data_IF_067221460584
#
_entry.id   IF_067221460584
#
_cell.length_a   1.000
_cell.length_b   1.000
_cell.length_c   1.000
_cell.angle_alpha   90.00
_cell.angle_beta   90.00
_cell.angle_gamma   90.00
#
_symmetry.space_group_name_H-M   'P 1'
#
loop_
_entity.id
_entity.type
_entity.pdbx_description
1 polymer ?
#
# COMPACT_ATOMS: atom_id res chain seq x y z
N UNK A 1 23.68 -36.31 58.21
CA UNK A 1 22.75 -37.49 58.40
C UNK A 1 21.83 -36.88 58.94
N UNK A 2 21.04 -36.03 58.74
CA UNK A 2 19.74 -35.84 58.50
C UNK A 2 18.75 -35.22 57.48
N UNK A 3 19.38 -35.94 56.13
CA UNK A 3 18.53 -35.36 55.35
C UNK A 3 17.99 -36.87 54.88
N UNK A 4 18.22 -37.67 54.53
CA UNK A 4 17.47 -39.00 54.61
C UNK A 4 16.86 -40.03 54.75
N UNK A 5 16.17 -38.99 56.23
CA UNK A 5 15.26 -39.63 57.07
C UNK A 5 13.99 -39.23 56.54
N UNK A 6 13.97 -38.48 55.72
CA UNK A 6 12.54 -37.55 55.21
C UNK A 6 11.97 -38.04 53.22
N UNK A 7 13.29 -38.83 52.73
CA UNK A 7 12.96 -39.61 51.77
C UNK A 7 11.73 -40.75 52.10
N UNK A 8 12.14 -41.15 53.41
CA UNK A 8 11.83 -42.40 53.57
C UNK A 8 9.75 -42.44 53.23
N UNK A 9 8.99 -41.09 53.38
CA UNK A 9 7.65 -41.24 53.23
C UNK A 9 7.34 -40.79 51.88
N UNK A 10 8.30 -40.77 50.74
CA UNK A 10 7.74 -40.67 49.26
C UNK A 10 7.45 -41.94 48.48
N UNK A 11 6.75 -43.24 49.64
CA UNK A 11 6.14 -43.89 48.86
C UNK A 11 4.47 -44.03 48.29
N UNK A 12 3.94 -44.16 46.77
CA UNK A 12 2.80 -43.69 46.33
C UNK A 12 2.12 -44.75 46.70
N UNK A 13 2.44 -46.42 46.74
CA UNK A 13 1.83 -47.54 46.91
C UNK A 13 1.21 -47.94 48.16
N UNK A 14 0.05 -47.82 48.17
CA UNK A 14 -0.97 -48.74 48.85
C UNK A 14 -0.45 -49.29 50.32
N UNK A 15 -0.87 -48.50 51.30
CA UNK A 15 -0.93 -48.69 52.54
C UNK A 15 -0.94 -50.32 53.07
N UNK A 16 -0.13 -51.14 52.96
CA UNK A 16 0.35 -52.49 53.48
C UNK A 16 0.56 -52.04 54.82
N UNK A 17 -0.21 -53.04 56.16
CA UNK A 17 0.84 -52.74 57.50
C UNK A 17 1.85 -52.65 57.54
N UNK A 18 2.49 -51.41 58.63
CA UNK A 18 4.22 -51.56 58.61
C UNK A 18 4.78 -52.57 58.79
N UNK A 19 4.41 -53.92 59.46
CA UNK A 19 4.95 -54.74 60.17
C UNK A 19 5.72 -55.57 59.27
N UNK A 20 5.06 -55.56 58.09
CA UNK A 20 5.16 -56.74 56.36
C UNK A 20 5.96 -55.72 55.08
N UNK A 21 6.64 -55.06 55.83
CA UNK A 21 7.18 -53.76 54.35
C UNK A 21 8.73 -53.36 55.14
N UNK A 22 9.52 -53.58 54.85
CA UNK A 22 10.64 -52.89 54.94
C UNK A 22 10.96 -51.65 53.75
N UNK A 23 10.74 -50.45 54.10
CA UNK A 23 11.40 -49.48 53.64
C UNK A 23 13.10 -49.88 53.39
N UNK A 24 13.17 -49.96 51.71
CA UNK A 24 14.60 -50.29 51.35
C UNK A 24 15.35 -48.35 50.57
N UNK A 25 15.82 -48.49 50.89
CA UNK A 25 16.93 -47.06 50.48
C UNK A 25 16.86 -47.31 48.42
N UNK A 26 17.12 -48.39 48.68
CA UNK A 26 17.08 -48.89 46.87
C UNK A 26 15.57 -48.27 46.34
N UNK A 27 14.92 -49.02 46.78
CA UNK A 27 13.31 -48.59 46.36
C UNK A 27 12.82 -47.12 46.40
N UNK A 28 13.22 -46.17 47.42
CA UNK A 28 13.10 -45.09 47.12
C UNK A 28 14.07 -44.41 46.23
N UNK A 29 15.24 -44.59 45.85
CA UNK A 29 15.79 -44.09 44.86
C UNK A 29 14.85 -44.40 43.44
N UNK A 30 14.66 -45.35 43.40
CA UNK A 30 14.11 -45.72 42.05
C UNK A 30 12.69 -45.18 41.88
N UNK A 31 11.87 -44.92 42.82
CA UNK A 31 10.52 -43.96 42.85
C UNK A 31 10.78 -42.27 42.71
N UNK A 32 12.22 -42.15 42.96
CA UNK A 32 12.33 -40.65 42.87
C UNK A 32 12.74 -40.32 41.36
N UNK A 33 13.63 -41.14 40.70
CA UNK A 33 14.22 -41.64 39.50
C UNK A 33 13.19 -41.47 38.25
N UNK A 34 12.02 -42.12 38.92
CA UNK A 34 10.75 -42.29 37.70
C UNK A 34 9.82 -41.16 37.76
N UNK A 35 9.76 -40.64 39.02
CA UNK A 35 9.15 -39.52 39.45
C UNK A 35 9.65 -37.78 38.77
N UNK A 36 10.78 -38.15 38.59
CA UNK A 36 11.48 -36.97 38.02
C UNK A 36 12.04 -37.12 36.47
N UNK A 37 11.64 -38.55 35.86
CA UNK A 37 11.21 -38.99 34.38
C UNK A 37 10.13 -38.67 33.98
N UNK A 38 8.91 -39.06 35.27
CA UNK A 38 7.44 -38.66 34.59
C UNK A 38 7.14 -37.14 34.29
N UNK A 39 7.58 -36.23 35.34
CA UNK A 39 7.63 -34.79 35.22
C UNK A 39 8.53 -34.39 34.03
N UNK A 40 9.94 -35.22 33.32
CA UNK A 40 10.32 -34.47 32.60
C UNK A 40 9.43 -35.01 31.19
N UNK A 41 8.93 -35.93 31.34
CA UNK A 41 8.42 -36.44 29.96
C UNK A 41 6.40 -35.25 29.60
N UNK A 42 6.30 -35.14 31.06
CA UNK A 42 4.59 -34.76 31.39
C UNK A 42 5.16 -32.58 30.53
N UNK A 43 6.54 -32.27 31.16
CA UNK A 43 7.28 -31.42 30.28
C UNK A 43 6.95 -30.97 28.86
N UNK A 44 7.58 -31.68 28.69
CA UNK A 44 8.29 -31.73 27.22
C UNK A 44 6.79 -32.09 26.53
N UNK A 45 5.78 -32.96 26.96
CA UNK A 45 5.00 -33.12 26.44
C UNK A 45 4.15 -31.59 25.98
N UNK A 46 4.16 -31.14 27.82
CA UNK A 46 3.22 -29.91 27.41
C UNK A 46 3.84 -28.97 26.55
N UNK A 47 5.14 -28.87 26.85
CA UNK A 47 5.67 -27.71 25.71
C UNK A 47 5.43 -27.95 24.20
N UNK A 48 5.52 -28.91 23.77
CA UNK A 48 5.16 -29.33 22.63
C UNK A 48 3.27 -28.92 22.15
N UNK A 49 2.45 -29.65 23.54
CA UNK A 49 1.22 -29.12 22.94
C UNK A 49 1.05 -27.50 22.76
N UNK A 50 1.76 -26.69 23.72
CA UNK A 50 2.38 -25.19 23.47
C UNK A 50 2.66 -24.60 22.40
N UNK A 51 3.41 -25.15 21.50
CA UNK A 51 4.20 -25.32 20.36
C UNK A 51 2.79 -24.99 19.15
N UNK A 52 3.23 -24.12 18.40
CA UNK A 52 2.58 -23.64 17.21
C UNK A 52 2.92 -24.84 16.33
N UNK A 53 1.91 -25.45 15.78
CA UNK A 53 2.52 -26.20 14.75
C UNK A 53 1.53 -26.09 13.24
N UNK A 54 2.53 -25.67 12.45
CA UNK A 54 2.14 -25.43 10.79
C UNK A 54 1.52 -26.36 10.08
N UNK A 55 0.49 -26.65 9.75
CA UNK A 55 0.23 -27.65 9.07
C UNK A 55 -0.55 -26.73 7.48
N UNK A 56 0.57 -27.54 6.55
CA UNK A 56 0.55 -26.79 5.12
C UNK A 56 -0.26 -27.76 4.42
N UNK A 57 -1.33 -27.31 3.64
CA UNK A 57 -2.51 -28.23 3.31
C UNK A 57 -2.64 -27.50 1.68
N UNK A 58 -2.51 -28.68 0.58
CA UNK A 58 -2.63 -28.56 -0.58
C UNK A 58 -4.03 -28.41 -1.65
N UNK A 59 -4.80 -27.77 -2.12
CA UNK A 59 -5.70 -28.28 -2.98
C UNK A 59 -5.78 -27.78 -4.04
N UNK A 60 -6.09 -27.69 -4.97
CA UNK A 60 -6.34 -27.95 -6.48
C UNK A 60 -6.99 -26.97 -6.50
N UNK A 61 -6.87 -25.27 -6.76
CA UNK A 61 -8.54 -24.59 -6.60
C UNK A 61 -8.73 -25.08 -8.59
N UNK A 62 -10.27 -25.32 -8.30
CA UNK A 62 -11.18 -26.12 -9.23
C UNK A 62 -11.87 -24.74 -10.16
N UNK A 63 -11.33 -23.28 -9.22
CA UNK A 63 -12.51 -22.49 -10.16
C UNK A 63 -12.13 -22.37 -11.50
N UNK A 64 -13.10 -21.80 -12.23
CA UNK A 64 -12.91 -20.93 -13.62
C UNK A 64 -12.04 -20.29 -13.82
N UNK A 65 -10.88 -19.64 -14.57
CA UNK A 65 -9.81 -18.78 -14.99
C UNK A 65 -9.85 -17.00 -15.10
N UNK A 66 -11.64 -17.05 -14.97
CA UNK A 66 -12.27 -15.50 -14.95
C UNK A 66 -12.36 -15.30 -13.66
N UNK A 67 -12.24 -16.00 -12.47
CA UNK A 67 -12.74 -15.62 -11.15
C UNK A 67 -11.39 -15.32 -10.50
N UNK A 68 -11.51 -14.00 -10.03
CA UNK A 68 -10.80 -13.26 -9.45
C UNK A 68 -10.33 -13.58 -8.08
N UNK A 69 -9.16 -13.08 -7.36
CA UNK A 69 -8.64 -13.58 -6.03
C UNK A 69 -9.04 -12.67 -4.47
N UNK A 70 -9.93 -12.89 -4.35
CA UNK A 70 -10.18 -11.49 -3.17
C UNK A 70 -9.47 -11.70 -1.99
N UNK A 71 -8.59 -10.63 -2.16
CA UNK A 71 -7.61 -10.95 -0.76
C UNK A 71 -8.63 -9.22 0.53
N UNK A 72 -8.85 -9.90 1.29
CA UNK A 72 -9.14 -9.32 2.50
C UNK A 72 -8.32 -8.85 3.54
N UNK A 73 -8.32 -7.54 4.09
CA UNK A 73 -7.28 -7.18 5.00
C UNK A 73 -7.81 -5.73 5.68
N UNK A 74 -7.07 -5.85 6.98
CA UNK A 74 -6.89 -4.90 8.20
C UNK A 74 -5.72 -4.69 8.77
N UNK A 75 -5.60 -3.66 8.50
CA UNK A 75 -3.73 -3.51 8.87
C UNK A 75 -3.71 -1.98 9.51
N UNK A 76 -3.40 -1.95 10.39
CA UNK A 76 -3.15 -0.44 11.15
C UNK A 76 -1.61 0.15 11.11
N UNK A 77 -1.44 1.26 10.85
CA UNK A 77 0.27 1.97 10.54
C UNK A 77 -0.22 2.89 11.61
N UNK A 78 0.23 3.40 12.71
CA UNK A 78 0.30 4.09 13.81
C UNK A 78 1.04 5.44 13.25
N UNK A 79 2.47 5.84 12.24
CA UNK A 79 2.70 6.59 11.80
C UNK A 79 2.68 6.94 10.35
N UNK A 80 1.65 6.16 9.97
CA UNK A 80 0.97 7.07 8.55
C UNK A 80 -0.16 7.51 8.64
N UNK A 81 -0.58 8.67 8.27
CA UNK A 81 -1.46 9.51 8.08
C UNK A 81 -2.72 9.01 7.18
N UNK A 82 -3.94 8.67 7.52
CA UNK A 82 -4.92 8.37 6.18
C UNK A 82 -4.78 9.27 5.07
N UNK A 83 -4.74 10.57 5.37
CA UNK A 83 -4.84 11.22 4.08
C UNK A 83 -3.59 10.64 2.68
N UNK A 84 -2.16 10.34 3.22
CA UNK A 84 -1.77 10.02 2.25
C UNK A 84 -1.29 8.48 2.13
N UNK A 85 -1.89 7.39 3.26
CA UNK A 85 -1.93 6.43 2.99
C UNK A 85 -2.72 5.55 1.63
N UNK A 86 -1.86 4.51 0.96
CA UNK A 86 -2.39 4.01 -0.40
C UNK A 86 -2.43 2.73 -0.61
N UNK A 87 -3.01 2.14 -1.31
CA UNK A 87 -2.81 0.61 -1.72
C UNK A 87 -2.63 0.29 -3.32
N UNK A 88 -1.50 -0.08 -3.49
CA UNK A 88 -1.03 -0.33 -4.56
C UNK A 88 -1.66 -2.32 -4.74
N UNK A 89 -1.47 -2.60 -6.38
CA UNK A 89 -1.24 -4.37 -6.25
C UNK A 89 -0.91 -4.23 -7.58
N UNK A 90 0.55 -4.68 -8.01
CA UNK A 90 0.93 -5.47 -8.87
C UNK A 90 0.81 -6.77 -8.93
N UNK A 91 1.31 -7.18 -10.37
CA UNK A 91 0.91 -8.81 -10.92
C UNK A 91 2.36 -8.88 -11.67
N UNK A 92 2.38 -10.22 -12.09
CA UNK A 92 3.37 -10.51 -13.19
C UNK A 92 3.12 -10.57 -14.42
N UNK A 93 1.40 -10.23 -15.07
CA UNK A 93 1.17 -10.26 -15.86
C UNK A 93 1.37 -8.49 -16.30
N UNK A 94 1.65 -7.55 -15.67
CA UNK A 94 1.97 -6.36 -16.15
C UNK A 94 0.92 -5.45 -15.44
N UNK A 95 -0.01 -6.11 -14.91
CA UNK A 95 -1.51 -5.61 -14.39
C UNK A 95 -0.56 -4.77 -13.02
N UNK A 96 -0.81 -3.24 -12.84
CA UNK A 96 -0.31 -2.45 -11.67
C UNK A 96 -1.36 -1.71 -11.77
N UNK A 97 -2.33 -1.92 -10.76
CA UNK A 97 -3.69 -0.52 -9.82
C UNK A 97 -2.98 0.16 -9.13
N UNK A 98 -2.48 1.06 -8.89
CA UNK A 98 -1.94 2.25 -8.24
C UNK A 98 -3.35 2.77 -7.43
N UNK A 99 -3.13 3.32 -5.71
CA UNK A 99 -3.74 4.01 -5.39
C UNK A 99 -5.81 3.25 -5.23
N UNK A 100 -5.98 2.21 -4.99
CA UNK A 100 -7.20 1.79 -5.25
C UNK A 100 -7.83 1.91 -3.40
N UNK A 101 -9.07 2.73 -3.98
CA UNK A 101 -9.60 3.61 -2.97
C UNK A 101 -11.22 3.16 -3.02
N UNK A 102 -11.77 2.35 -4.08
CA UNK A 102 -13.21 1.71 -4.36
C UNK A 102 -13.92 0.89 -3.15
N UNK A 103 -12.73 0.14 -2.76
CA UNK A 103 -12.92 -1.25 -1.37
C UNK A 103 -11.96 -0.79 -0.36
N UNK A 104 -11.65 0.31 -0.18
CA UNK A 104 -10.28 0.34 0.78
C UNK A 104 -11.05 1.22 1.91
N UNK A 105 -11.35 1.12 3.11
CA UNK A 105 -12.10 2.06 3.99
C UNK A 105 -10.36 2.64 5.27
N UNK A 106 -10.78 3.77 5.09
CA UNK A 106 -9.60 4.47 6.08
C UNK A 106 -10.10 5.03 6.96
N UNK A 107 -9.00 4.77 8.31
CA UNK A 107 -9.77 5.22 9.67
C UNK A 107 -8.47 6.06 10.70
N UNK A 108 -8.81 6.83 10.99
CA UNK A 108 -7.53 7.69 11.64
C UNK A 108 -7.51 7.02 12.87
N UNK A 109 -5.85 6.59 13.54
CA UNK A 109 -6.27 6.25 14.48
C UNK A 109 -5.02 7.24 15.78
N UNK A 110 -5.12 6.46 17.24
CA UNK A 110 -3.96 7.10 17.72
C UNK A 110 -2.70 6.33 17.58
N UNK A 111 -1.39 6.45 17.90
CA UNK A 111 -0.12 5.71 18.28
C UNK A 111 -0.68 4.30 19.23
N UNK A 112 -1.65 4.16 19.76
CA UNK A 112 -2.16 3.20 20.72
C UNK A 112 -3.69 2.55 20.00
N UNK A 113 -3.21 2.57 18.13
CA UNK A 113 -4.51 1.70 18.01
C UNK A 113 -5.73 1.86 18.26
N UNK A 114 -5.99 3.27 18.73
CA UNK A 114 -7.71 3.40 18.83
C UNK A 114 -8.14 4.34 18.02
N UNK A 115 -9.43 3.91 17.50
CA UNK A 115 -10.04 4.83 16.17
C UNK A 115 -10.58 6.40 16.34
N UNK A 116 -9.95 7.46 16.25
CA UNK A 116 -10.22 8.63 16.67
C UNK A 116 -11.10 9.35 15.68
N UNK A 117 -11.31 8.67 14.96
CA UNK A 117 -12.38 9.56 13.68
C UNK A 117 -13.58 7.81 12.85
N UNK A 118 -14.34 8.93 12.15
CA UNK A 118 -14.82 8.12 11.33
C UNK A 118 -14.21 7.89 10.09
N UNK A 119 -14.70 6.67 9.36
CA UNK A 119 -13.87 5.91 8.25
C UNK A 119 -14.39 7.07 6.91
N UNK A 120 -13.40 7.36 6.55
CA UNK A 120 -13.22 8.31 4.94
C UNK A 120 -13.48 7.12 3.99
N UNK A 121 -14.42 7.14 3.51
CA UNK A 121 -14.73 6.60 2.07
C UNK A 121 -14.58 7.05 1.07
N UNK A 122 -12.90 6.91 0.08
CA UNK A 122 -12.11 7.73 -0.95
C UNK A 122 -13.63 7.21 -2.08
N UNK A 123 -14.39 6.76 -2.05
CA UNK A 123 -15.57 6.43 -2.93
C UNK A 123 -16.35 7.72 -3.41
N UNK A 124 -15.86 9.15 -3.04
CA UNK A 124 -16.62 10.34 -3.06
C UNK A 124 -15.62 11.35 -3.41
N UNK A 125 -14.37 10.84 -4.00
CA UNK A 125 -13.75 11.87 -5.20
C UNK A 125 -14.92 11.91 -6.07
N UNK A 126 -15.29 13.37 -6.02
CA UNK A 126 -16.23 14.12 -7.43
C UNK A 126 -15.10 13.48 -8.92
N UNK A 127 -16.15 13.25 -9.81
CA UNK A 127 -15.28 13.11 -11.15
C UNK A 127 -14.77 14.14 -11.49
N UNK A 128 -13.34 14.77 -11.46
CA UNK A 128 -12.89 16.23 -11.70
C UNK A 128 -13.60 16.74 -12.84
N UNK A 129 -14.02 18.17 -12.06
CA UNK A 129 -14.95 18.82 -13.25
C UNK A 129 -14.31 19.57 -13.80
N UNK A 130 -15.23 20.08 -15.32
CA UNK A 130 -14.57 20.37 -16.35
C UNK A 130 -15.34 21.65 -16.63
N UNK A 131 -14.62 22.75 -17.07
CA UNK A 131 -15.86 24.20 -17.10
C UNK A 131 -17.03 23.78 -18.38
N UNK A 132 -17.47 22.80 -18.69
CA UNK A 132 -17.97 22.46 -19.94
C UNK A 132 -18.96 21.49 -19.18
N UNK A 133 -19.79 21.39 -18.35
CA UNK A 133 -20.93 20.67 -17.92
C UNK A 133 -22.11 21.18 -18.77
N UNK A 134 -21.75 21.01 -20.09
CA UNK A 134 -23.13 21.50 -21.14
C UNK A 134 -23.15 22.19 -22.25
N UNK A 135 -22.14 22.71 -22.86
CA UNK A 135 -21.90 23.48 -24.14
C UNK A 135 -20.74 23.84 -24.52
N UNK A 136 -20.76 22.41 -25.53
CA UNK A 136 -19.59 22.71 -26.65
C UNK A 136 -20.35 24.18 -27.69
N UNK A 137 -19.56 25.58 -26.91
CA UNK A 137 -19.72 26.44 -28.05
C UNK A 137 -18.54 26.63 -28.66
N UNK A 138 -18.41 26.14 -29.82
CA UNK A 138 -17.51 26.30 -31.11
C UNK A 138 -16.49 27.55 -31.48
N UNK A 139 -16.78 28.12 -30.40
CA UNK A 139 -15.84 29.13 -30.50
C UNK A 139 -14.43 28.91 -30.05
N UNK A 140 -13.80 28.13 -30.51
CA UNK A 140 -12.22 27.77 -30.47
C UNK A 140 -11.36 28.81 -31.24
N UNK A 141 -10.36 29.36 -29.88
CA UNK A 141 -9.67 30.63 -30.19
C UNK A 141 -8.75 29.09 -31.03
N UNK A 142 -8.32 29.31 -32.40
CA UNK A 142 -7.47 28.32 -33.15
C UNK A 142 -6.19 29.03 -32.89
N UNK A 143 -5.83 29.35 -31.25
CA UNK A 143 -4.48 29.38 -30.76
C UNK A 143 -3.77 28.41 -30.13
N UNK A 144 -2.78 28.14 -30.96
CA UNK A 144 -2.23 26.66 -30.33
C UNK A 144 -0.93 27.23 -29.19
N UNK A 145 -1.35 27.76 -28.02
CA UNK A 145 -0.36 28.65 -27.34
C UNK A 145 0.50 27.44 -27.05
N UNK A 146 0.22 26.31 -26.77
CA UNK A 146 1.19 25.19 -25.77
C UNK A 146 2.22 24.47 -26.52
N UNK A 147 3.61 24.61 -25.75
CA UNK A 147 4.45 24.13 -26.70
C UNK A 147 4.76 22.66 -27.00
N UNK A 148 4.66 22.15 -27.99
CA UNK A 148 4.74 20.66 -28.80
C UNK A 148 6.24 20.31 -28.41
N UNK A 149 5.78 19.12 -27.18
CA UNK A 149 7.23 18.56 -27.14
C UNK A 149 7.62 17.18 -28.14
N UNK A 150 8.59 17.37 -28.34
CA UNK A 150 9.00 15.59 -28.93
C UNK A 150 9.97 15.04 -28.34
N UNK A 151 10.83 14.04 -28.96
CA UNK A 151 11.87 13.44 -27.86
C UNK A 151 13.17 14.69 -28.06
N UNK A 152 13.72 15.20 -29.27
CA UNK A 152 14.58 15.88 -29.97
C UNK A 152 14.43 17.24 -28.35
N UNK A 153 13.47 17.93 -28.41
CA UNK A 153 13.26 19.08 -27.44
C UNK A 153 13.16 19.24 -26.20
N UNK A 154 12.40 17.61 -25.76
CA UNK A 154 11.65 17.74 -24.36
C UNK A 154 12.62 17.46 -23.09
N UNK A 155 14.37 17.18 -23.25
CA UNK A 155 15.32 17.56 -22.83
C UNK A 155 15.86 18.95 -22.44
N UNK A 156 15.72 19.70 -23.77
CA UNK A 156 15.99 21.03 -23.80
C UNK A 156 15.00 22.01 -23.27
N UNK A 157 14.05 21.61 -23.27
CA UNK A 157 12.65 22.73 -22.54
C UNK A 157 12.74 22.31 -20.90
N UNK A 158 13.01 21.36 -20.73
CA UNK A 158 13.22 20.94 -19.07
C UNK A 158 14.05 21.64 -18.17
N UNK A 159 15.57 22.03 -19.31
CA UNK A 159 16.55 22.23 -18.80
C UNK A 159 16.44 23.80 -18.25
N UNK A 160 15.72 24.24 -19.80
CA UNK A 160 15.36 25.70 -19.85
C UNK A 160 14.52 26.37 -19.08
N UNK A 161 13.21 25.39 -18.01
CA UNK A 161 12.51 26.60 -17.58
C UNK A 161 12.63 25.70 -16.17
N UNK A 162 12.28 26.56 -15.00
CA UNK A 162 12.31 26.05 -13.63
C UNK A 162 11.23 24.61 -13.26
N UNK A 163 10.07 24.76 -13.92
CA UNK A 163 9.20 24.22 -13.85
C UNK A 163 7.83 24.08 -15.33
N UNK A 164 7.85 22.79 -15.84
CA UNK A 164 7.39 22.43 -16.51
C UNK A 164 5.85 21.82 -16.75
N UNK A 165 5.01 22.13 -16.79
CA UNK A 165 3.76 21.26 -16.65
C UNK A 165 3.15 20.95 -18.09
N UNK A 166 3.19 19.20 -18.18
CA UNK A 166 3.21 18.38 -19.76
C UNK A 166 1.88 17.69 -19.36
N UNK A 167 0.63 18.14 -20.74
CA UNK A 167 -0.07 17.11 -21.12
C UNK A 167 0.15 16.38 -21.96
N UNK A 168 0.00 14.82 -21.45
CA UNK A 168 0.35 13.84 -22.36
C UNK A 168 -1.46 13.46 -22.85
N UNK A 169 -1.15 13.71 -23.98
CA UNK A 169 -2.94 13.33 -24.65
C UNK A 169 -2.93 12.53 -25.84
N UNK A 170 -3.93 12.13 -26.47
CA UNK A 170 -3.86 11.27 -27.84
C UNK A 170 -4.90 12.30 -28.17
N UNK A 171 -4.78 12.57 -29.41
CA UNK A 171 -6.08 12.96 -30.50
C UNK A 171 -7.31 12.12 -30.54
N UNK A 172 -7.67 11.39 -30.31
CA UNK A 172 -8.69 10.18 -30.53
C UNK A 172 -9.61 10.22 -29.08
N UNK A 173 -8.87 10.81 -27.91
CA UNK A 173 -9.08 10.78 -26.52
C UNK A 173 -9.99 11.82 -26.24
N UNK A 174 -11.85 11.16 -26.24
CA UNK A 174 -12.78 12.12 -25.56
C UNK A 174 -12.31 13.13 -24.62
N UNK A 175 -11.42 12.40 -23.44
CA UNK A 175 -11.33 13.12 -22.31
C UNK A 175 -9.99 14.07 -22.66
N UNK A 176 -9.77 14.02 -23.73
CA UNK A 176 -8.39 15.07 -24.12
C UNK A 176 -9.30 16.39 -24.94
N UNK A 177 -9.94 15.55 -26.17
CA UNK A 177 -10.67 16.38 -26.41
C UNK A 177 -11.31 17.58 -25.92
N UNK A 178 -11.92 17.05 -24.65
CA UNK A 178 -12.77 17.91 -23.68
C UNK A 178 -11.69 18.96 -22.57
N UNK A 179 -10.22 18.43 -22.34
CA UNK A 179 -9.58 19.17 -21.61
C UNK A 179 -8.97 19.96 -22.59
N UNK A 180 -8.95 20.11 -24.00
CA UNK A 180 -7.76 20.96 -24.74
C UNK A 180 -8.29 22.50 -24.58
N UNK A 181 -9.64 22.82 -24.99
CA UNK A 181 -10.14 24.57 -24.65
C UNK A 181 -9.82 25.17 -23.35
N UNK A 182 -10.10 23.98 -22.31
CA UNK A 182 -9.26 24.81 -20.93
C UNK A 182 -8.07 24.94 -20.57
N UNK A 183 -7.70 23.64 -21.48
CA UNK A 183 -6.12 23.72 -20.98
C UNK A 183 -5.53 25.05 -22.09
N UNK A 184 -5.91 25.22 -23.14
CA UNK A 184 -5.28 26.30 -24.15
C UNK A 184 -5.23 27.90 -23.20
N UNK A 185 -6.80 28.19 -22.38
CA UNK A 185 -7.01 29.11 -21.46
C UNK A 185 -6.60 29.27 -20.70
N UNK A 186 -6.04 28.27 -19.68
CA UNK A 186 -5.57 27.77 -18.75
C UNK A 186 -3.98 28.32 -19.32
N UNK A 187 -3.41 27.71 -19.90
CA UNK A 187 -1.95 28.12 -20.89
C UNK A 187 -1.75 29.57 -21.13
N UNK A 188 -2.82 30.28 -21.68
CA UNK A 188 -3.18 31.90 -22.35
C UNK A 188 -3.05 32.80 -20.90
N UNK A 189 -3.76 32.29 -20.05
CA UNK A 189 -3.67 33.31 -18.28
C UNK A 189 -2.38 32.81 -17.84
N UNK A 190 -1.91 31.81 -17.69
CA UNK A 190 -0.46 31.60 -17.04
C UNK A 190 0.55 32.20 -17.89
N UNK A 191 0.66 32.19 -18.89
CA UNK A 191 1.74 33.22 -19.97
C UNK A 191 0.95 34.97 -20.00
N UNK A 192 0.18 35.20 -20.26
CA UNK A 192 -0.46 36.14 -19.76
C UNK A 192 0.44 37.00 -18.05
N UNK A 193 0.16 36.39 -17.24
CA UNK A 193 0.89 36.51 -15.80
C UNK A 193 2.30 36.49 -15.99
N UNK A 194 2.90 35.23 -16.65
CA UNK A 194 4.15 34.90 -16.64
C UNK A 194 4.52 34.47 -17.73
N UNK A 195 5.11 35.72 -18.19
CA UNK A 195 5.38 35.96 -20.35
C UNK A 195 6.96 35.03 -20.06
N UNK A 196 7.48 34.98 -21.52
CA UNK A 196 8.96 34.24 -21.66
C UNK A 196 10.38 34.71 -20.69
N UNK A 197 10.01 36.06 -20.49
CA UNK A 197 11.02 36.87 -19.96
C UNK A 197 11.37 36.50 -18.35
N UNK A 198 10.19 35.79 -17.85
CA UNK A 198 10.27 35.36 -16.37
C UNK A 198 10.25 33.95 -16.38
N UNK A 199 9.64 33.26 -17.12
CA UNK A 199 10.16 31.60 -17.26
C UNK A 199 10.20 30.98 -16.87
N UNK A 200 9.42 30.90 -15.27
CA UNK A 200 9.09 30.47 -13.67
C UNK A 200 8.67 29.09 -14.33
N UNK A 201 7.37 29.04 -14.96
CA UNK A 201 6.46 28.39 -15.09
C UNK A 201 6.30 28.02 -16.72
N UNK A 202 6.01 26.76 -17.66
CA UNK A 202 6.13 26.48 -19.31
C UNK A 202 5.05 25.83 -19.07
N UNK A 203 3.85 26.01 -19.89
CA UNK A 203 3.06 24.63 -20.24
C UNK A 203 2.99 24.24 -21.78
N UNK A 204 3.09 22.86 -21.56
CA UNK A 204 3.70 22.12 -22.98
C UNK A 204 2.25 20.97 -23.23
N UNK A 205 2.68 20.12 -24.03
CA UNK A 205 2.11 19.33 -24.94
C UNK A 205 3.02 17.74 -25.29
N UNK A 206 2.25 16.83 -25.06
CA UNK A 206 2.80 15.27 -25.50
C UNK A 206 1.79 15.02 -26.56
N UNK A 207 1.91 14.35 -27.64
CA UNK A 207 1.28 13.88 -28.90
C UNK A 207 1.71 12.46 -28.28
N UNK A 208 1.12 11.34 -27.28
CA UNK A 208 1.70 10.18 -27.60
C UNK A 208 1.46 9.10 -28.04
N UNK A 209 0.63 9.25 -29.51
CA UNK A 209 0.10 8.65 -30.11
C UNK A 209 1.77 8.95 -31.74
N UNK A 210 2.48 10.11 -31.79
CA UNK A 210 3.01 10.85 -32.63
C UNK A 210 4.83 10.01 -31.60
N UNK A 211 4.70 10.43 -30.27
CA UNK A 211 5.49 10.12 -29.58
C UNK A 211 5.82 8.88 -28.66
N UNK A 212 5.77 7.90 -29.01
CA UNK A 212 5.06 6.16 -28.44
C UNK A 212 6.47 6.40 -27.03
N UNK A 213 7.63 6.41 -27.80
CA UNK A 213 8.66 6.35 -26.75
C UNK A 213 9.03 6.98 -25.43
N UNK A 214 8.59 8.13 -25.79
CA UNK A 214 8.67 9.39 -24.79
C UNK A 214 7.61 9.07 -23.67
N UNK A 215 6.19 8.98 -24.16
CA UNK A 215 5.15 8.51 -23.19
C UNK A 215 5.39 7.01 -22.60
N UNK A 216 6.04 6.33 -23.09
CA UNK A 216 6.86 4.82 -22.20
C UNK A 216 7.61 5.15 -21.56
N UNK A 217 8.83 5.71 -21.34
CA UNK A 217 9.75 6.07 -20.94
C UNK A 217 9.64 7.07 -19.52
N UNK A 218 8.23 7.82 -19.84
CA UNK A 218 7.55 8.73 -18.92
C UNK A 218 6.44 7.43 -17.88
N UNK A 219 6.49 6.29 -18.47
CA UNK A 219 5.63 5.61 -17.99
C UNK A 219 3.77 6.08 -17.75
N UNK A 220 3.65 6.59 -19.09
CA UNK A 220 2.06 7.67 -19.13
C UNK A 220 1.37 5.99 -19.51
N UNK A 221 0.04 5.56 -18.38
CA UNK A 221 -0.26 4.72 -18.90
C UNK A 221 -2.14 5.19 -19.40
N UNK A 222 -2.54 6.21 -18.92
CA UNK A 222 -3.63 6.86 -19.78
C UNK A 222 -3.74 7.88 -19.72
N UNK A 223 -4.92 8.70 -20.73
CA UNK A 223 -5.02 10.15 -21.37
C UNK A 223 -5.96 10.52 -20.97
N UNK A 224 -6.41 12.33 -20.30
CA UNK A 224 -5.02 12.83 -20.34
C UNK A 224 -4.24 12.58 -18.91
N UNK A 225 -2.88 12.42 -19.29
CA UNK A 225 -1.75 12.68 -18.22
C UNK A 225 -1.13 14.14 -17.85
N UNK A 226 -1.63 14.56 -16.97
CA UNK A 226 -0.91 15.95 -16.33
C UNK A 226 0.14 16.06 -15.15
N UNK A 227 1.73 16.07 -15.61
CA UNK A 227 2.61 15.70 -14.78
C UNK A 227 3.51 17.02 -14.69
N UNK A 228 4.19 17.43 -13.36
CA UNK A 228 4.99 18.55 -13.38
C UNK A 228 6.25 18.30 -13.57
N UNK A 229 6.80 18.60 -14.21
CA UNK A 229 8.63 18.77 -14.13
C UNK A 229 9.21 19.39 -13.88
N UNK A 230 10.19 19.21 -12.51
CA UNK A 230 10.84 20.50 -12.00
C UNK A 230 12.28 20.33 -11.95
N UNK A 231 13.26 21.28 -12.56
CA UNK A 231 14.12 21.93 -12.99
C UNK A 231 15.29 21.21 -11.96
N UNK A 232 16.59 19.85 -12.14
CA UNK A 232 17.31 19.56 -10.97
C UNK A 232 16.50 18.47 -10.02
N UNK A 233 15.41 18.25 -10.52
CA UNK A 233 14.82 16.46 -9.54
C UNK A 233 14.48 15.22 -9.94
N UNK A 234 14.79 15.53 -11.37
CA UNK A 234 14.01 14.62 -12.48
C UNK A 234 15.50 13.20 -12.48
N UNK A 235 16.42 13.54 -11.73
CA UNK A 235 18.18 12.69 -11.26
C UNK A 235 17.67 12.28 -9.94
N UNK A 236 16.78 12.00 -9.38
CA UNK A 236 16.76 10.80 -8.20
C UNK A 236 16.33 9.52 -8.90
N UNK A 237 17.07 9.23 -9.54
CA UNK A 237 17.16 7.22 -9.93
C UNK A 237 17.16 6.68 -8.61
N UNK A 238 16.00 6.54 -7.67
CA UNK A 238 15.55 5.83 -6.50
C UNK A 238 14.96 4.30 -7.46
N UNK A 239 15.86 3.22 -7.99
CA UNK A 239 15.57 2.33 -8.50
C UNK A 239 14.36 2.26 -9.34
N UNK A 240 15.16 3.14 -10.29
CA UNK A 240 14.17 2.68 -11.94
C UNK A 240 13.09 3.41 -12.02
N UNK A 241 12.31 4.33 -11.31
CA UNK A 241 11.18 4.55 -11.70
C UNK A 241 11.30 5.99 -11.65
N UNK A 242 10.41 7.23 -12.62
CA UNK A 242 10.74 8.53 -12.59
C UNK A 242 9.58 8.44 -12.29
N UNK A 243 8.92 8.72 -11.09
CA UNK A 243 8.00 9.12 -10.46
C UNK A 243 7.81 10.62 -10.41
N UNK A 244 6.87 11.02 -11.80
CA UNK A 244 6.91 12.68 -11.63
C UNK A 244 5.90 13.43 -10.92
N UNK A 245 5.57 14.16 -10.20
CA UNK A 245 4.51 14.67 -9.57
C UNK A 245 3.19 15.02 -10.50
N UNK A 246 1.47 14.16 -10.31
CA UNK A 246 0.81 14.49 -11.07
C UNK A 246 -0.34 15.07 -10.57
N UNK A 247 -0.78 15.97 -11.88
CA UNK A 247 -1.91 16.59 -11.35
C UNK A 247 -3.22 15.51 -11.56
N UNK A 248 -4.00 15.52 -10.48
CA UNK A 248 -4.91 15.01 -10.40
C UNK A 248 -6.85 15.71 -10.40
N UNK A 249 -6.58 17.03 -10.00
CA UNK A 249 -7.39 17.76 -9.46
C UNK A 249 -8.68 18.60 -10.72
N UNK A 250 -8.90 19.52 -10.54
CA UNK A 250 -10.46 19.13 -11.31
C UNK A 250 -9.68 20.25 -12.28
N UNK A 251 -10.00 19.91 -13.67
CA UNK A 251 -10.33 20.28 -15.03
C UNK A 251 -10.97 21.56 -15.30
N UNK A 252 -11.16 22.56 -14.77
CA UNK A 252 -11.33 23.64 -15.03
C UNK A 252 -10.33 24.46 -15.16
N UNK A 253 -10.73 25.88 -15.88
CA UNK A 253 -9.25 26.92 -16.12
C UNK A 253 -9.28 27.09 -14.95
N UNK A 254 -9.93 27.89 -13.84
CA UNK A 254 -9.51 28.40 -12.53
C UNK A 254 -8.99 27.36 -11.36
N UNK A 255 -9.19 26.12 -11.73
CA UNK A 255 -8.28 25.32 -10.91
C UNK A 255 -6.67 25.29 -11.50
N UNK A 256 -6.85 24.57 -12.66
CA UNK A 256 -5.43 24.88 -13.29
C UNK A 256 -4.56 26.11 -13.39
N UNK A 257 -4.64 26.89 -13.52
CA UNK A 257 -4.24 28.19 -13.17
C UNK A 257 -3.87 28.74 -11.77
N UNK A 258 -5.04 28.23 -10.76
CA UNK A 258 -4.71 27.98 -9.39
C UNK A 258 -3.48 26.85 -8.60
N UNK A 259 -3.66 26.02 -9.75
CA UNK A 259 -2.45 24.86 -9.65
C UNK A 259 -1.18 25.53 -9.98
N UNK A 260 -1.14 26.42 -11.20
CA UNK A 260 -0.30 27.06 -11.91
C UNK A 260 0.54 27.99 -10.69
N UNK A 261 -0.30 28.59 -10.26
CA UNK A 261 -0.28 29.75 -9.19
C UNK A 261 0.56 28.81 -7.52
N UNK A 262 -0.16 27.75 -7.29
CA UNK A 262 0.55 26.96 -6.19
C UNK A 262 2.29 26.78 -6.64
N UNK A 263 2.46 26.13 -7.81
CA UNK A 263 3.91 25.65 -8.06
C UNK A 263 5.35 26.55 -8.21
N UNK A 264 4.63 28.19 -8.31
CA UNK A 264 5.69 29.09 -8.40
C UNK A 264 6.12 29.34 -7.50
N UNK A 265 5.57 29.58 -6.02
CA UNK A 265 6.50 29.84 -4.83
C UNK A 265 8.26 29.12 -5.00
N UNK A 266 7.88 27.72 -5.53
CA UNK A 266 8.64 26.59 -5.45
C UNK A 266 9.77 26.82 -6.65
N UNK A 267 9.50 27.71 -7.67
CA UNK A 267 10.40 27.55 -9.26
C UNK A 267 11.71 28.07 -8.58
N UNK A 268 12.38 27.55 -8.70
CA UNK A 268 13.90 28.13 -8.79
C UNK A 268 14.51 28.03 -8.19
N UNK A 269 13.75 27.62 -6.68
CA UNK A 269 14.01 27.45 -5.27
C UNK A 269 15.19 25.68 -5.36
N UNK A 270 16.61 25.96 -4.98
CA UNK A 270 17.31 24.75 -4.92
C UNK A 270 16.59 23.88 -4.23
N UNK A 271 16.75 22.47 -4.52
CA UNK A 271 15.74 21.53 -3.17
C UNK A 271 16.37 21.52 -1.99
N UNK A 272 15.89 21.90 -1.13
CA UNK A 272 16.21 21.97 0.21
C UNK A 272 17.30 20.39 0.45
N UNK A 273 18.22 20.44 1.11
CA UNK A 273 18.92 19.18 1.61
C UNK A 273 18.11 18.22 2.13
N UNK A 274 18.19 16.75 1.86
CA UNK A 274 17.18 16.07 2.82
C UNK A 274 17.33 16.81 4.31
N UNK A 275 18.17 17.17 4.93
CA UNK A 275 19.02 17.88 6.19
C UNK A 275 17.94 19.04 6.25
N UNK A 276 17.86 19.63 5.51
CA UNK A 276 16.55 21.11 5.73
C UNK A 276 15.47 20.53 5.52
N UNK A 277 14.89 19.26 5.50
CA UNK A 277 13.63 18.93 5.52
C UNK A 277 12.52 18.94 6.88
N UNK A 278 11.58 19.41 7.56
CA UNK A 278 10.77 19.54 8.26
C UNK A 278 10.22 18.42 8.60
N UNK A 279 10.58 17.35 9.56
CA UNK A 279 10.00 16.20 9.55
C UNK A 279 8.17 16.68 9.39
N UNK A 280 7.34 15.83 8.38
CA UNK A 280 6.10 15.94 8.22
C UNK A 280 5.02 15.87 9.81
N UNK A 281 4.61 16.46 10.10
CA UNK A 281 4.09 16.80 11.44
C UNK A 281 3.12 15.19 11.97
N UNK A 282 3.67 14.86 12.76
CA UNK A 282 3.39 13.76 13.58
C UNK A 282 1.11 13.55 13.67
N UNK A 283 1.39 13.11 12.59
CA UNK A 283 -0.71 13.00 12.68
C UNK A 283 -0.98 12.00 13.02
N UNK A 284 -2.28 11.87 13.23
CA UNK A 284 -3.23 10.65 13.69
C UNK A 284 -3.08 9.04 12.60
N UNK A 285 -2.23 8.09 13.18
CA UNK A 285 -1.98 6.78 12.02
C UNK A 285 -3.28 6.56 11.29
N UNK A 286 -3.23 5.39 10.58
CA UNK A 286 -3.97 5.33 9.60
C UNK A 286 -4.56 3.54 10.05
N UNK A 287 -5.61 3.23 9.86
CA UNK A 287 -6.47 2.11 9.96
C UNK A 287 -6.58 1.55 8.84
N UNK A 288 -6.13 0.76 7.60
CA UNK A 288 -6.77 0.61 6.24
C UNK A 288 -7.27 -1.22 6.64
N UNK A 289 -8.65 -1.15 6.18
CA UNK A 289 -9.31 -2.03 6.02
C UNK A 289 -10.34 -2.07 4.64
N UNK A 290 -10.15 -3.68 3.99
CA UNK A 290 -10.80 -3.59 2.97
C UNK A 290 -10.73 -4.93 2.59
N UNK A 291 -11.16 -5.01 1.38
CA UNK A 291 -10.30 -5.88 0.26
C UNK A 291 -9.84 -5.70 -1.61
N UNK A 292 -9.31 -6.46 -2.14
CA UNK A 292 -9.03 -6.41 -3.40
C UNK A 292 -9.57 -7.14 -4.14
N UNK A 293 -9.98 -7.14 -5.18
CA UNK A 293 -9.93 -8.16 -6.20
C UNK A 293 -8.96 -8.36 -6.96
N UNK A 294 -7.47 -9.25 -7.51
CA UNK A 294 -6.70 -9.43 -8.33
C UNK A 294 -6.67 -10.98 -8.85
N UNK A 295 -6.19 -11.11 -9.89
CA UNK A 295 -5.69 -12.22 -10.67
C UNK A 295 -4.92 -13.33 -10.35
N UNK A 296 -5.38 -14.81 -10.38
CA UNK A 296 -4.72 -15.85 -9.46
C UNK A 296 -3.84 -16.21 -9.92
N UNK A 297 -2.18 -14.86 -10.38
CA UNK A 297 -0.82 -14.77 -10.49
C UNK A 297 -0.25 -14.42 -9.74
N UNK A 298 1.33 -15.00 -9.29
CA UNK A 298 2.13 -13.90 -8.44
C UNK A 298 1.97 -12.47 -8.93
N UNK A 299 2.06 -12.10 -7.56
CA UNK A 299 1.99 -10.12 -7.76
C UNK A 299 2.20 -10.01 -6.05
N UNK A 300 1.99 -8.83 -6.18
CA UNK A 300 2.57 -8.10 -4.53
C UNK A 300 1.44 -6.87 -4.42
N UNK A 301 1.55 -6.41 -2.93
CA UNK A 301 0.34 -5.58 -2.55
C UNK A 301 1.00 -4.56 -1.67
N UNK A 302 0.84 -3.93 -2.41
CA UNK A 302 1.90 -2.33 -1.25
C UNK A 302 1.14 -1.29 -0.67
N UNK A 303 1.18 -1.25 0.43
CA UNK A 303 0.99 -0.16 1.17
C UNK A 303 2.10 1.15 1.53
N UNK A 304 1.68 2.26 0.70
CA UNK A 304 2.68 3.31 0.62
C UNK A 304 1.81 4.77 1.17
N UNK A 305 2.78 5.35 1.32
CA UNK A 305 2.28 6.77 1.59
C UNK A 305 2.62 7.76 0.09
N UNK A 306 1.66 8.22 -0.39
CA UNK A 306 1.86 9.34 -1.67
C UNK A 306 1.12 10.30 -1.52
N UNK A 307 1.76 11.87 -1.80
CA UNK A 307 0.26 12.73 -1.70
C UNK A 307 0.97 13.62 -2.76
N UNK A 308 -0.06 14.60 -3.35
CA UNK A 308 0.26 15.35 -4.46
C UNK A 308 1.21 16.43 -4.45
N UNK A 309 1.49 16.85 -2.93
CA UNK A 309 1.95 18.10 -3.03
C UNK A 309 3.76 17.69 -1.73
N UNK A 310 4.13 16.20 -1.21
CA UNK A 310 5.00 16.50 -0.38
C UNK A 310 5.67 14.70 -1.24
N UNK A 311 7.00 15.23 -1.25
CA UNK A 311 7.79 14.07 -1.22
C UNK A 311 7.97 12.81 -0.20
N UNK A 312 7.69 11.42 -0.34
CA UNK A 312 7.66 10.23 0.69
C UNK A 312 9.04 9.80 0.50
N UNK A 313 10.27 9.51 1.66
CA UNK A 313 11.25 8.70 1.20
C UNK A 313 11.08 7.57 1.92
N UNK A 314 10.64 6.35 1.29
CA UNK A 314 10.49 5.32 2.19
C UNK A 314 11.27 4.37 2.93
N UNK A 315 12.79 5.27 2.82
CA UNK A 315 13.60 4.29 3.34
C UNK A 315 13.76 5.25 4.84
N UNK A 316 13.33 6.41 4.91
CA UNK A 316 13.08 7.22 6.44
C UNK A 316 11.72 7.03 7.33
N UNK A 317 10.73 6.72 6.54
CA UNK A 317 9.90 6.27 7.26
C UNK A 317 9.00 5.32 7.95
N UNK A 318 8.49 5.62 8.87
CA UNK A 318 8.10 4.43 10.06
C UNK A 318 6.56 4.00 9.69
N UNK A 319 7.38 2.60 8.61
CA UNK A 319 5.89 2.17 7.92
C UNK A 319 5.49 0.51 9.16
N UNK A 320 6.29 0.28 10.00
CA UNK A 320 5.39 -0.43 11.49
C UNK A 320 4.07 -0.43 11.25
N UNK A 321 3.47 -1.46 10.75
CA UNK A 321 2.34 -1.75 11.18
C UNK A 321 1.94 -2.92 12.12
N UNK A 322 0.64 -3.38 12.08
CA UNK A 322 -0.06 -4.39 12.63
C UNK A 322 -1.11 -4.42 11.73
N UNK A 323 -0.84 -6.31 11.72
CA UNK A 323 -1.99 -6.71 10.70
C UNK A 323 -3.16 -7.65 11.89
N UNK A 324 -4.32 -6.94 11.86
CA UNK A 324 -5.22 -7.63 12.49
C UNK A 324 -6.47 -8.73 11.29
N UNK A 325 -6.03 -8.82 10.17
CA UNK A 325 -6.64 -9.65 9.71
C UNK A 325 -6.06 -10.06 8.02
N UNK A 326 -5.43 -10.57 7.49
CA UNK A 326 -5.29 -11.06 5.99
C UNK A 326 -5.23 -12.20 5.65
N UNK A 327 -6.29 -12.53 5.00
CA UNK A 327 -7.03 -13.55 3.99
C UNK A 327 -7.09 -13.82 2.57
N UNK A 328 -7.10 -14.56 2.23
CA UNK A 328 -7.59 -15.09 0.83
C UNK A 328 -9.33 -15.83 0.55
N UNK A 329 -9.57 -15.27 -0.46
CA UNK A 329 -11.26 -15.79 -0.49
C UNK A 329 -12.21 -15.21 0.33
N UNK A 330 -13.37 -15.90 0.60
CA UNK A 330 -14.20 -15.58 1.36
C UNK A 330 -14.12 -16.04 2.80
N UNK A 331 -14.44 -15.04 3.53
CA UNK A 331 -13.87 -16.36 5.25
C UNK A 331 -14.84 -17.32 5.31
N UNK A 332 -13.97 -18.87 6.09
CA UNK A 332 -15.19 -19.65 5.89
C UNK A 332 -16.24 -19.21 6.59
N UNK A 333 -17.31 -19.29 6.71
CA UNK A 333 -18.41 -19.73 7.61
C UNK A 333 -18.57 -20.64 8.62
N UNK A 334 -18.66 -20.38 9.78
CA UNK A 334 -18.25 -20.94 11.08
C UNK A 334 -18.54 -22.42 11.12
N UNK A 335 -19.56 -22.69 10.10
CA UNK A 335 -20.04 -24.03 10.06
C UNK A 335 -19.02 -24.91 8.82
N UNK A 336 -18.24 -23.88 7.73
CA UNK A 336 -17.16 -24.56 7.19
C UNK A 336 -15.99 -24.54 7.95
N UNK A 337 -15.63 -23.57 8.68
CA UNK A 337 -14.70 -24.10 9.79
C UNK A 337 -14.45 -25.63 10.90
N UNK A 338 -15.82 -25.59 11.05
CA UNK A 338 -15.70 -26.75 11.66
C UNK A 338 -16.17 -27.94 10.93
N UNK A 339 -16.27 -27.81 9.56
CA UNK A 339 -16.37 -29.10 8.78
C UNK A 339 -15.17 -28.96 8.49
N UNK A 340 -13.97 -28.00 8.02
CA UNK A 340 -13.04 -28.46 7.65
C UNK A 340 -11.93 -28.93 9.15
N UNK A 341 -12.02 -28.50 9.95
CA UNK A 341 -11.74 -29.14 11.24
C UNK A 341 -11.74 -30.84 11.21
N UNK A 342 -13.33 -31.35 11.36
CA UNK A 342 -14.12 -32.43 11.56
C UNK A 342 -13.48 -33.06 10.16
N UNK A 343 -13.32 -33.06 9.13
CA UNK A 343 -13.06 -33.89 8.17
C UNK A 343 -11.09 -33.86 8.18
N UNK A 344 -10.66 -33.29 8.82
CA UNK A 344 -9.49 -33.70 9.58
C UNK A 344 -9.51 -34.51 10.58
N UNK A 345 -10.57 -34.65 11.43
CA UNK A 345 -10.12 -36.00 12.23
C UNK A 345 -10.55 -37.40 12.18
N UNK A 346 -11.45 -37.19 10.49
CA UNK A 346 -12.26 -38.37 10.01
C UNK A 346 -10.75 -38.69 9.47
N UNK A 347 -9.84 -38.29 8.91
CA UNK A 347 -9.02 -38.60 7.74
C UNK A 347 -7.68 -39.59 8.62
N UNK A 348 -7.44 -38.78 9.61
CA UNK A 348 -6.52 -39.28 10.57
C UNK A 348 -6.77 -40.95 11.61
N UNK A 349 -7.83 -40.75 10.68
CA UNK A 349 -8.68 -42.52 11.28
C UNK A 349 -8.60 -43.70 10.65
N UNK A 350 -7.93 -43.23 9.63
CA UNK A 350 -7.86 -44.14 8.24
C UNK A 350 -6.46 -44.24 7.82
N UNK A 351 -5.95 -44.06 8.57
CA UNK A 351 -4.10 -44.49 8.78
C UNK A 351 -3.68 -45.20 10.01
N UNK A 352 -4.13 -46.05 10.73
CA UNK A 352 -3.23 -46.35 11.54
C UNK A 352 -3.55 -48.05 11.39
#
# INVERSE_FOLDING_TARGET
>A
MKLFSKLKSIDFFKKLPSDLTEATLAGAWISIVASIAMAFLFGMEFYSFLSTSSKTELIVDRSPPTDLLKINFNISFPALSCEFATLDVSDALGTKRLNLTKTVRKAPITLDLERVGAATDDTHRPAPKYDDEGRFDDEVLDIDITQPLSHENFQATLARYPIVVVNFFAPWCHWCQRLEPTWEAATKEVHDKYPEWDGRIRFAKVDCTAEVELCRSHYIQGFPSLRVFRKGVDDVYIGGMHDHEAYNGDRTKEALVAFAEALIPSAGQPHRKHHDLSSAPRTSGCNMAGFVLVKKVPGTLHFAARSDGHSFDHAWMNMSHVVHSFYFGNRPTVKKYYQLQGAQQGASGAAS
#
